data_IF_843514405794
#
_entry.id   IF_843514405794
#
_cell.length_a   1.000
_cell.length_b   1.000
_cell.length_c   1.000
_cell.angle_alpha   90.00
_cell.angle_beta   90.00
_cell.angle_gamma   90.00
#
_symmetry.space_group_name_H-M   'P 1'
#
loop_
_entity.id
_entity.type
_entity.pdbx_description
1 polymer ?
#
# COMPACT_ATOMS: atom_id res chain seq x y z
N UNK A 1 32.41 -12.80 -8.59
CA UNK A 1 32.48 -12.54 -7.24
C UNK A 1 32.34 -11.07 -6.98
N UNK A 2 32.29 -10.12 -7.74
CA UNK A 2 31.92 -8.47 -7.52
C UNK A 2 30.48 -8.79 -7.50
N UNK A 3 30.00 -8.94 -8.65
CA UNK A 3 27.98 -9.18 -8.88
C UNK A 3 27.18 -9.67 -7.92
N UNK A 4 28.36 -10.91 -7.61
CA UNK A 4 27.60 -11.81 -6.24
C UNK A 4 27.25 -11.03 -4.91
N UNK A 5 28.21 -10.68 -4.69
CA UNK A 5 28.64 -9.63 -3.36
C UNK A 5 27.24 -8.62 -3.51
N UNK A 6 27.42 -7.93 -4.55
CA UNK A 6 26.31 -6.96 -4.62
C UNK A 6 24.90 -7.05 -4.96
N UNK A 7 25.07 -8.29 -5.23
CA UNK A 7 23.07 -9.11 -5.13
C UNK A 7 22.96 -9.18 -3.63
N UNK A 8 23.80 -9.99 -3.11
CA UNK A 8 23.40 -10.25 -1.95
C UNK A 8 23.16 -8.62 -0.64
N UNK A 9 23.94 -7.77 -0.81
CA UNK A 9 24.06 -6.84 -0.03
C UNK A 9 22.39 -5.85 -0.68
N UNK A 10 22.37 -5.83 -1.89
CA UNK A 10 20.82 -5.86 -2.51
C UNK A 10 20.04 -6.42 -1.76
N UNK A 11 20.18 -7.65 -2.09
CA UNK A 11 19.22 -8.69 -1.39
C UNK A 11 18.75 -8.25 0.23
N UNK A 12 19.52 -8.22 0.97
CA UNK A 12 19.58 -7.87 2.73
C UNK A 12 19.19 -6.74 2.62
N UNK A 13 19.57 -5.13 2.00
CA UNK A 13 18.68 -4.08 2.14
C UNK A 13 17.45 -4.38 1.53
N UNK A 14 16.95 -4.49 0.62
CA UNK A 14 15.71 -4.45 -0.07
C UNK A 14 14.90 -5.77 0.96
N UNK A 15 15.21 -6.80 1.82
CA UNK A 15 14.46 -7.59 2.22
C UNK A 15 14.13 -6.88 3.30
N UNK A 16 15.46 -5.97 4.42
CA UNK A 16 15.06 -5.69 5.60
C UNK A 16 13.91 -4.59 5.45
N UNK A 17 14.44 -3.59 4.23
CA UNK A 17 13.38 -2.19 3.92
C UNK A 17 11.63 -3.06 3.47
N UNK A 18 11.43 -3.95 2.72
CA UNK A 18 10.62 -4.37 2.58
C UNK A 18 9.38 -5.27 4.05
N UNK A 19 10.50 -5.80 4.46
CA UNK A 19 9.66 -6.79 5.62
C UNK A 19 9.05 -5.73 6.68
N UNK A 20 9.85 -4.36 6.93
CA UNK A 20 9.32 -3.63 7.93
C UNK A 20 8.38 -2.86 7.39
N UNK A 21 8.37 -2.34 6.40
CA UNK A 21 7.06 -1.71 5.65
C UNK A 21 5.94 -2.85 5.50
N UNK A 22 5.99 -4.23 5.09
CA UNK A 22 4.84 -4.85 5.60
C UNK A 22 4.45 -5.50 6.93
N UNK A 23 5.25 -4.93 7.51
CA UNK A 23 4.92 -4.72 9.41
C UNK A 23 3.98 -3.97 9.52
N UNK A 24 4.25 -2.85 9.03
CA UNK A 24 3.93 -1.14 8.73
C UNK A 24 1.84 -1.90 8.07
N UNK A 25 2.53 -2.46 7.15
CA UNK A 25 0.94 -2.67 6.14
C UNK A 25 0.18 -3.90 6.84
N UNK A 26 0.57 -4.50 7.78
CA UNK A 26 -0.28 -5.61 8.44
C UNK A 26 -0.61 -5.29 9.79
N UNK A 27 0.00 -4.30 10.55
CA UNK A 27 -0.66 -3.31 11.80
C UNK A 27 -1.96 -2.64 10.81
N UNK A 28 -1.70 -1.70 10.03
CA UNK A 28 -2.65 -0.82 9.70
C UNK A 28 -3.54 -1.58 9.31
N UNK A 29 -3.56 -2.73 8.86
CA UNK A 29 -4.92 -3.40 8.08
C UNK A 29 -5.55 -3.68 9.35
N UNK A 30 -4.96 -4.72 10.26
CA UNK A 30 -5.55 -4.79 11.83
C UNK A 30 -6.01 -3.94 12.49
N UNK A 31 -5.30 -2.21 12.47
CA UNK A 31 -6.03 -0.95 12.74
C UNK A 31 -7.54 -1.24 12.24
N UNK A 32 -8.00 -0.80 11.07
CA UNK A 32 -8.84 -1.11 10.05
C UNK A 32 -9.80 -2.13 10.87
N UNK A 33 -9.14 -3.23 10.76
CA UNK A 33 -10.06 -4.59 11.07
C UNK A 33 -10.96 -4.04 12.65
N UNK A 34 -10.06 -3.58 13.85
CA UNK A 34 -10.47 -3.39 14.94
C UNK A 34 -11.52 -2.30 15.03
N UNK A 35 -11.64 -1.43 14.02
CA UNK A 35 -12.71 -0.44 13.72
C UNK A 35 -13.67 -1.19 13.18
N UNK A 36 -13.52 -1.70 12.35
CA UNK A 36 -14.78 -2.64 11.13
C UNK A 36 -15.10 -3.88 11.93
N UNK A 37 -14.52 -4.67 12.47
CA UNK A 37 -15.27 -5.86 13.26
C UNK A 37 -15.65 -5.67 14.62
N UNK A 38 -16.72 -6.60 15.38
CA UNK A 38 -17.41 -6.31 16.77
C UNK A 38 -17.00 -7.47 17.67
N UNK A 39 -17.21 -7.12 18.96
CA UNK A 39 -17.23 -8.30 19.75
C UNK A 39 -15.50 -8.73 19.89
N UNK A 40 -15.24 -9.99 20.64
CA UNK A 40 -14.06 -10.67 20.46
C UNK A 40 -13.14 -10.63 19.18
N UNK A 41 -13.71 -10.71 18.23
CA UNK A 41 -13.13 -9.99 17.11
C UNK A 41 -12.27 -8.56 16.78
N UNK A 42 -12.48 -7.64 17.73
CA UNK A 42 -12.27 -6.83 17.79
C UNK A 42 -10.70 -6.46 18.64
N UNK A 43 -11.09 -7.19 19.91
CA UNK A 43 -9.49 -7.12 21.04
C UNK A 43 -8.02 -7.94 19.85
N UNK A 44 -8.32 -8.91 19.31
CA UNK A 44 -7.31 -9.64 18.69
C UNK A 44 -7.36 -8.65 17.26
N UNK A 45 -7.39 -7.62 17.25
CA UNK A 45 -6.95 -6.55 16.47
C UNK A 45 -6.40 -5.53 16.76
N UNK A 46 -6.93 -5.09 18.39
CA UNK A 46 -6.05 -4.04 19.22
C UNK A 46 -4.44 -3.56 18.54
N UNK A 47 -4.47 -2.20 18.47
CA UNK A 47 -3.17 -2.33 18.32
C UNK A 47 -1.86 -3.21 18.85
N UNK A 48 -1.99 -3.02 20.00
CA UNK A 48 -0.39 -3.69 20.97
C UNK A 48 -0.95 -5.19 20.42
N UNK A 49 -2.18 -6.27 20.79
CA UNK A 49 -1.66 -7.53 19.90
C UNK A 49 -1.23 -7.10 18.39
N UNK A 50 -2.10 -6.55 17.54
CA UNK A 50 -1.85 -6.63 16.58
C UNK A 50 0.18 -6.56 15.76
N UNK A 51 0.62 -5.38 17.22
CA UNK A 51 2.26 -5.40 17.01
C UNK A 51 2.92 -5.80 17.19
N UNK A 52 2.20 -6.99 18.28
CA UNK A 52 2.76 -8.29 19.42
C UNK A 52 2.62 -9.79 17.80
N UNK A 53 1.48 -9.80 17.50
CA UNK A 53 1.21 -10.77 16.56
C UNK A 53 2.08 -10.59 15.34
N UNK A 54 2.25 -9.05 15.15
CA UNK A 54 3.19 -9.19 13.62
C UNK A 54 4.56 -9.53 14.24
N UNK A 55 5.03 -9.17 15.29
CA UNK A 55 6.66 -9.62 15.39
C UNK A 55 6.44 -11.03 16.32
N UNK A 56 5.38 -12.15 16.18
CA UNK A 56 5.42 -13.35 16.89
C UNK A 56 5.05 -14.55 15.79
N UNK A 57 3.91 -14.08 15.55
CA UNK A 57 2.77 -15.15 15.09
C UNK A 57 3.04 -15.33 13.62
N UNK A 58 2.90 -13.95 12.85
CA UNK A 58 2.89 -13.59 11.79
C UNK A 58 4.31 -13.21 11.31
N UNK A 59 5.46 -13.20 11.68
CA UNK A 59 6.55 -12.42 12.08
C UNK A 59 7.37 -13.30 10.31
N UNK A 60 7.05 -14.81 10.57
CA UNK A 60 7.85 -15.77 9.61
C UNK A 60 6.91 -15.72 8.32
N UNK A 61 5.36 -15.15 8.19
CA UNK A 61 4.74 -15.11 7.21
C UNK A 61 5.17 -13.72 6.07
N UNK A 62 5.11 -12.51 7.17
CA UNK A 62 5.71 -11.63 6.94
C UNK A 62 7.12 -11.48 5.60
N UNK A 63 8.49 -11.69 6.61
CA UNK A 63 9.52 -12.39 6.19
C UNK A 63 9.40 -13.09 5.15
N UNK A 64 8.58 -14.38 5.08
CA UNK A 64 8.47 -15.03 3.95
C UNK A 64 8.28 -14.49 2.45
N UNK A 65 7.18 -13.76 2.65
CA UNK A 65 6.91 -12.96 1.26
C UNK A 65 7.54 -11.71 0.84
N UNK A 66 8.30 -10.97 1.86
CA UNK A 66 9.27 -9.91 1.78
C UNK A 66 10.19 -10.26 1.20
N UNK A 67 10.79 -11.67 1.85
CA UNK A 67 11.93 -12.46 0.93
C UNK A 67 11.92 -12.24 -0.67
N UNK A 68 10.70 -13.04 -0.72
CA UNK A 68 10.34 -13.13 -2.63
C UNK A 68 10.73 -11.96 -2.91
N UNK A 69 9.87 -11.07 -2.65
CA UNK A 69 9.53 -9.86 -3.41
C UNK A 69 11.04 -9.03 -3.18
N UNK A 70 11.83 -9.00 -2.30
CA UNK A 70 13.05 -8.53 -2.54
C UNK A 70 13.93 -9.13 -3.58
N UNK A 71 14.18 -10.67 -3.91
CA UNK A 71 14.86 -11.50 -4.35
C UNK A 71 14.54 -10.57 -5.67
N UNK A 72 13.47 -10.69 -6.61
CA UNK A 72 13.08 -10.47 -7.85
C UNK A 72 13.87 -8.78 -7.45
N UNK A 73 13.15 -7.78 -6.83
CA UNK A 73 14.15 -6.02 -6.79
C UNK A 73 15.64 -6.24 -6.09
N UNK A 74 16.07 -7.50 -5.99
CA UNK A 74 17.89 -7.55 -6.16
C UNK A 74 17.98 -8.08 -7.50
N UNK A 75 17.47 -9.13 -7.66
CA UNK A 75 17.84 -9.67 -9.22
C UNK A 75 17.40 -8.60 -10.49
N UNK A 76 16.61 -7.80 -10.41
CA UNK A 76 16.49 -6.94 -11.11
C UNK A 76 16.99 -5.57 -11.44
N UNK A 77 17.76 -5.05 -9.79
CA UNK A 77 18.91 -4.19 -9.76
C UNK A 77 20.41 -4.42 -10.72
N UNK A 78 20.74 -5.76 -10.30
CA UNK A 78 21.77 -6.12 -10.50
C UNK A 78 21.85 -6.32 -12.32
N UNK A 79 20.61 -6.82 -13.13
CA UNK A 79 20.16 -7.39 -14.36
C UNK A 79 19.94 -5.62 -15.27
N UNK A 80 20.01 -4.71 -14.36
CA UNK A 80 19.92 -3.37 -14.80
C UNK A 80 21.17 -2.61 -15.50
N UNK A 81 22.17 -3.51 -15.08
CA UNK A 81 23.61 -3.00 -15.55
C UNK A 81 23.99 -2.63 -16.88
N UNK A 82 23.91 -0.95 -17.13
CA UNK A 82 23.78 -0.17 -18.37
C UNK A 82 25.14 -0.28 -19.28
N UNK A 83 26.19 -1.34 -18.26
CA UNK A 83 27.15 -1.76 -19.12
C UNK A 83 26.27 -2.77 -20.23
N UNK A 84 25.84 -3.90 -19.99
CA UNK A 84 25.01 -4.79 -21.06
C UNK A 84 24.02 -4.32 -21.91
N UNK A 85 23.90 -4.09 -23.19
CA UNK A 85 23.74 -3.06 -23.79
C UNK A 85 23.17 -4.55 -24.81
N UNK A 86 22.28 -5.54 -24.20
CA UNK A 86 22.01 -6.57 -25.33
C UNK A 86 19.99 -6.51 -24.96
N UNK A 87 19.78 -7.21 -26.34
CA UNK A 87 18.55 -7.20 -26.58
C UNK A 87 17.99 -8.03 -25.70
N UNK A 88 18.34 -9.08 -25.27
CA UNK A 88 17.99 -9.94 -24.22
C UNK A 88 18.05 -9.61 -22.97
N UNK A 89 19.01 -8.69 -22.71
CA UNK A 89 19.25 -8.08 -21.29
C UNK A 89 18.13 -7.29 -21.10
N UNK A 90 17.61 -6.58 -21.93
CA UNK A 90 16.41 -5.29 -22.03
C UNK A 90 15.63 -6.31 -21.54
N UNK A 91 14.71 -6.85 -22.47
CA UNK A 91 13.75 -8.22 -22.12
C UNK A 91 13.49 -8.89 -21.36
N UNK A 92 14.90 -9.35 -20.37
CA UNK A 92 14.85 -9.79 -19.37
C UNK A 92 14.35 -9.06 -18.13
N UNK A 93 15.13 -7.89 -18.04
CA UNK A 93 14.57 -6.66 -17.38
C UNK A 93 13.59 -6.23 -17.02
N UNK A 94 12.67 -6.01 -18.54
CA UNK A 94 11.46 -5.74 -18.85
C UNK A 94 10.76 -6.95 -17.97
N UNK A 95 10.70 -8.55 -18.23
CA UNK A 95 10.14 -9.44 -17.44
C UNK A 95 10.74 -8.93 -15.63
N UNK A 96 11.42 -8.85 -15.25
CA UNK A 96 11.37 -8.55 -14.13
C UNK A 96 11.43 -7.13 -13.54
N UNK A 97 10.79 -6.52 -14.54
CA UNK A 97 10.03 -5.38 -13.81
C UNK A 97 8.55 -5.14 -13.61
N UNK A 98 8.39 -5.99 -14.62
CA UNK A 98 6.32 -6.98 -14.75
C UNK A 98 6.52 -7.62 -13.58
N UNK A 99 7.04 -8.85 -13.49
CA UNK A 99 7.30 -9.67 -12.44
C UNK A 99 7.27 -9.09 -10.55
N UNK A 100 8.16 -8.13 -10.35
CA UNK A 100 8.65 -7.01 -9.43
C UNK A 100 7.00 -6.56 -8.95
N UNK A 101 6.30 -5.74 -9.98
CA UNK A 101 4.95 -4.99 -10.05
C UNK A 101 3.82 -6.09 -9.49
N UNK A 102 3.87 -7.14 -10.43
CA UNK A 102 2.81 -8.10 -9.83
C UNK A 102 2.90 -8.63 -8.79
N UNK A 103 4.15 -9.06 -8.27
CA UNK A 103 4.33 -10.21 -6.92
C UNK A 103 4.04 -8.87 -6.08
N UNK A 104 4.84 -7.61 -5.77
CA UNK A 104 4.41 -6.52 -4.82
C UNK A 104 3.11 -6.44 -4.36
N UNK A 105 2.23 -6.20 -5.82
CA UNK A 105 1.02 -5.94 -5.61
C UNK A 105 0.41 -7.12 -5.22
N UNK A 106 0.41 -8.68 -5.38
CA UNK A 106 -0.01 -9.28 -4.82
C UNK A 106 -0.04 -9.78 -3.15
N UNK A 107 1.41 -9.50 -2.81
CA UNK A 107 2.05 -9.39 -1.48
C UNK A 107 1.07 -8.76 -0.61
N UNK A 108 1.07 -7.18 -1.15
CA UNK A 108 0.19 -6.17 -0.02
C UNK A 108 -1.63 -6.60 0.20
N UNK A 109 -2.31 -7.35 -1.10
CA UNK A 109 -3.23 -7.90 -0.52
C UNK A 109 -3.06 -9.24 0.35
N UNK A 110 -2.34 -9.84 0.10
CA UNK A 110 -2.10 -11.31 0.54
C UNK A 110 -1.79 -10.77 2.17
N UNK A 111 -0.85 -9.91 2.38
CA UNK A 111 -0.80 -9.34 3.82
C UNK A 111 -1.57 -9.17 4.48
N UNK A 112 -2.73 -8.13 3.84
CA UNK A 112 -3.82 -7.56 4.72
C UNK A 112 -5.18 -8.77 5.05
N UNK A 113 -4.79 -10.01 4.04
CA UNK A 113 -5.37 -10.76 4.45
C UNK A 113 -5.22 -11.92 5.78
N UNK A 114 -3.96 -11.87 4.95
CA UNK A 114 -3.35 -12.64 6.42
C UNK A 114 -3.67 -12.17 8.05
N UNK A 115 -3.61 -10.51 7.87
CA UNK A 115 -3.50 -9.94 9.13
C UNK A 115 -4.97 -9.86 9.71
N UNK A 116 -5.95 -9.67 8.76
CA UNK A 116 -7.44 -10.36 9.64
C UNK A 116 -7.75 -12.04 9.80
N UNK A 117 -7.18 -12.65 8.92
CA UNK A 117 -7.78 -13.98 9.06
C UNK A 117 -7.02 -14.81 10.13
N UNK A 118 -5.23 -14.04 10.03
CA UNK A 118 -4.42 -15.14 11.07
C UNK A 118 -4.15 -16.12 9.85
N UNK A 119 -4.19 -16.29 8.87
CA UNK A 119 -3.46 -17.63 7.99
C UNK A 119 -2.11 -17.07 7.43
N UNK A 120 -1.59 -17.97 7.37
CA UNK A 120 -0.41 -18.02 6.58
C UNK A 120 -0.19 -17.48 5.48
N UNK A 121 0.95 -16.98 4.69
CA UNK A 121 1.18 -15.92 3.57
C UNK A 121 0.70 -16.97 2.01
N UNK A 122 0.93 -18.09 2.05
CA UNK A 122 0.54 -18.95 1.11
C UNK A 122 -1.08 -19.35 1.25
N UNK A 123 -1.45 -19.99 2.14
CA UNK A 123 -3.13 -19.77 2.27
C UNK A 123 -3.22 -18.46 1.92
N UNK A 124 -3.00 -17.66 2.84
CA UNK A 124 -3.90 -15.85 2.73
C UNK A 124 -3.72 -15.89 1.47
N UNK A 125 -3.07 -15.72 0.37
CA UNK A 125 -2.93 -15.61 -1.35
C UNK A 125 -3.76 -16.31 -1.85
N UNK A 126 -4.01 -17.62 -1.20
CA UNK A 126 -4.97 -18.41 -2.52
C UNK A 126 -6.29 -18.16 -1.82
N UNK A 127 -6.56 -18.04 -0.63
CA UNK A 127 -8.22 -17.45 -0.04
C UNK A 127 -8.45 -16.33 -0.34
N UNK A 128 -7.37 -15.16 -0.55
CA UNK A 128 -7.83 -13.59 -1.18
C UNK A 128 -8.13 -14.23 -2.53
N UNK A 129 -7.37 -14.69 -3.69
CA UNK A 129 -7.53 -14.66 -5.01
C UNK A 129 -8.84 -15.54 -5.10
N UNK A 130 -9.38 -16.79 -4.20
CA UNK A 130 -10.87 -17.48 -4.19
C UNK A 130 -11.85 -16.62 -4.12
N UNK A 131 -11.47 -15.46 -2.94
CA UNK A 131 -12.59 -14.23 -2.03
C UNK A 131 -12.93 -13.77 -3.57
N UNK A 132 -11.82 -12.52 -4.17
CA UNK A 132 -11.87 -12.27 -5.16
C UNK A 132 -12.48 -12.49 -6.55
N UNK A 133 -11.99 -14.09 -6.76
CA UNK A 133 -13.33 -14.91 -8.25
C UNK A 133 -14.33 -14.90 -7.77
N UNK A 134 -14.97 -14.96 -6.32
CA UNK A 134 -16.05 -15.63 -5.98
C UNK A 134 -16.89 -14.13 -6.29
N UNK A 135 -16.22 -13.29 -5.64
CA UNK A 135 -17.07 -11.50 -5.76
C UNK A 135 -17.58 -10.97 -6.83
N UNK A 136 -16.32 -12.10 -8.06
CA UNK A 136 -16.16 -10.88 -9.49
C UNK A 136 -15.51 -9.19 -9.74
N UNK A 137 -14.84 -9.13 -8.56
CA UNK A 137 -14.39 -7.61 -8.04
C UNK A 137 -13.42 -7.44 -9.16
N UNK A 138 -13.20 -6.52 -10.02
CA UNK A 138 -12.41 -5.50 -11.21
C UNK A 138 -11.85 -4.58 -9.75
N UNK A 139 -12.54 -4.59 -8.83
CA UNK A 139 -11.56 -3.48 -8.03
C UNK A 139 -10.15 -2.85 -7.93
N UNK A 140 -9.24 -3.83 -7.89
CA UNK A 140 -7.94 -3.34 -8.93
C UNK A 140 -7.92 -2.14 -9.67
N UNK A 141 -8.75 -2.04 -10.61
CA UNK A 141 -8.72 -0.66 -11.10
C UNK A 141 -9.09 0.87 -10.44
N UNK A 142 -9.55 0.83 -9.11
CA UNK A 142 -9.90 1.69 -8.20
C UNK A 142 -8.31 2.17 -6.76
N UNK A 143 -8.11 1.00 -6.92
CA UNK A 143 -6.61 1.43 -6.43
C UNK A 143 -5.52 2.25 -7.17
N UNK A 144 -5.09 1.55 -8.48
CA UNK A 144 -4.54 2.67 -9.49
C UNK A 144 -4.98 4.28 -8.73
N UNK A 145 -6.22 4.46 -9.32
CA UNK A 145 -6.49 5.44 -9.25
C UNK A 145 -6.69 6.34 -7.52
N UNK A 146 -6.89 5.74 -6.39
CA UNK A 146 -6.65 5.95 -5.57
C UNK A 146 -5.10 6.55 -4.82
N UNK A 147 -4.23 5.23 -5.17
CA UNK A 147 -2.78 5.36 -5.42
C UNK A 147 -2.12 6.59 -6.14
N UNK A 148 -2.18 7.25 -7.06
CA UNK A 148 -2.31 7.98 -8.38
C UNK A 148 -2.53 9.37 -7.72
N UNK A 149 -3.86 9.27 -7.05
CA UNK A 149 -4.59 10.55 -6.31
C UNK A 149 -3.59 11.31 -5.21
N UNK A 150 -3.42 10.03 -4.36
CA UNK A 150 -2.16 9.76 -3.11
C UNK A 150 -0.88 10.68 -3.39
N UNK A 151 -0.15 10.39 -4.47
CA UNK A 151 0.94 10.86 -4.80
C UNK A 151 0.72 11.85 -5.55
N UNK A 152 0.08 12.41 -6.48
CA UNK A 152 -0.36 13.77 -6.75
C UNK A 152 -0.67 14.76 -5.31
N UNK A 153 -0.93 14.03 -4.64
CA UNK A 153 -1.38 14.87 -3.12
C UNK A 153 0.07 15.36 -2.47
N UNK A 154 1.28 13.95 -2.44
CA UNK A 154 2.09 14.09 -1.56
C UNK A 154 2.88 15.05 -2.43
N UNK A 155 3.18 15.15 -3.98
CA UNK A 155 3.73 15.89 -4.73
C UNK A 155 3.19 17.44 -4.22
N UNK A 156 2.34 17.43 -4.32
CA UNK A 156 1.56 19.11 -3.88
C UNK A 156 1.97 19.52 -2.39
N UNK A 157 1.92 18.86 -1.80
CA UNK A 157 2.20 18.97 -0.50
C UNK A 157 3.45 19.69 -0.48
N UNK A 158 4.35 18.86 -0.87
CA UNK A 158 6.05 19.23 -1.39
C UNK A 158 6.20 20.21 -2.13
N UNK A 159 5.23 20.94 -2.88
CA UNK A 159 5.35 22.18 -3.76
C UNK A 159 5.29 23.26 -2.40
N UNK A 160 4.05 23.17 -1.67
CA UNK A 160 3.39 23.89 -1.00
C UNK A 160 4.73 24.52 0.24
N UNK A 161 5.30 23.24 0.49
CA UNK A 161 6.56 23.76 1.58
C UNK A 161 7.71 24.21 1.05
N UNK A 162 8.16 23.81 -0.02
CA UNK A 162 9.22 24.51 -0.94
C UNK A 162 8.58 25.93 -1.00
N UNK A 163 7.61 26.40 -1.74
CA UNK A 163 7.16 27.57 -2.10
C UNK A 163 6.71 28.69 -0.54
N UNK A 164 6.60 27.98 0.51
CA UNK A 164 6.12 28.51 2.16
C UNK A 164 8.15 28.71 2.46
N UNK A 165 8.92 27.95 2.21
CA UNK A 165 10.31 28.22 2.38
C UNK A 165 10.51 29.47 1.41
N UNK A 166 10.39 29.47 0.63
CA UNK A 166 11.04 30.38 -0.71
C UNK A 166 10.28 31.89 -0.51
N UNK A 167 8.66 31.93 -0.03
CA UNK A 167 8.85 33.22 0.57
C UNK A 167 9.36 33.45 1.93
N UNK A 168 9.53 32.51 2.72
CA UNK A 168 10.20 32.98 4.25
C UNK A 168 11.66 33.55 3.62
N UNK A 169 12.27 32.63 3.08
CA UNK A 169 13.95 33.46 2.72
C UNK A 169 13.95 34.50 2.42
N UNK A 170 12.58 34.76 1.48
CA UNK A 170 12.69 35.74 0.38
C UNK A 170 12.25 37.29 1.30
N UNK A 171 11.85 36.62 2.42
CA UNK A 171 11.09 37.90 3.26
C UNK A 171 12.34 38.09 4.31
N UNK A 172 13.39 37.37 4.72
CA UNK A 172 14.52 37.41 5.23
C UNK A 172 15.72 38.01 5.36
N UNK A 173 16.12 38.24 3.63
CA UNK A 173 17.38 37.81 3.29
C UNK A 173 16.93 39.84 2.61
N UNK A 174 17.98 40.54 2.77
CA UNK A 174 18.13 41.88 2.80
C UNK A 174 18.97 42.13 0.94
N UNK A 175 19.33 40.76 0.89
CA UNK A 175 19.81 40.95 -0.72
C UNK A 175 19.97 39.50 -1.02
N UNK A 176 18.67 39.28 -2.12
CA UNK A 176 18.00 37.65 -2.07
C UNK A 176 18.92 37.37 -3.20
N UNK A 177 19.50 38.36 -4.52
CA UNK A 177 20.41 37.99 -5.54
C UNK A 177 21.21 37.62 -5.21
N UNK A 178 22.45 37.82 -4.20
CA UNK A 178 24.17 37.55 -4.02
C UNK A 178 23.66 36.15 -3.16
N UNK A 179 22.41 35.35 -2.99
CA UNK A 179 22.40 34.39 -1.85
C UNK A 179 21.46 33.60 -3.18
N UNK A 180 21.02 33.71 -3.98
CA UNK A 180 20.40 32.88 -4.74
C UNK A 180 20.82 30.96 -4.55
N UNK A 181 22.21 30.65 -4.60
CA UNK A 181 22.94 29.40 -4.70
C UNK A 181 22.18 28.59 -3.11
N UNK A 182 22.15 29.19 -1.94
CA UNK A 182 21.98 28.57 -0.40
C UNK A 182 20.35 28.67 -0.50
N UNK A 183 19.31 29.61 -1.29
CA UNK A 183 18.09 29.66 -1.34
C UNK A 183 17.31 28.40 -1.77
N UNK A 184 18.00 28.48 -3.21
CA UNK A 184 17.52 26.93 -4.26
C UNK A 184 17.83 25.98 -3.34
N UNK A 185 18.92 25.84 -2.38
CA UNK A 185 19.24 23.99 -1.88
C UNK A 185 18.04 24.35 -0.82
N UNK A 186 17.47 24.93 -0.20
CA UNK A 186 16.77 25.39 0.93
C UNK A 186 15.46 24.84 0.68
N UNK A 187 14.92 25.57 -0.54
CA UNK A 187 13.83 25.68 -1.47
C UNK A 187 13.67 23.87 -1.72
N UNK A 188 15.25 23.07 -2.04
CA UNK A 188 15.26 21.84 -2.78
C UNK A 188 14.85 20.97 -1.45
N UNK A 189 15.58 21.28 -0.11
CA UNK A 189 15.61 20.41 0.88
C UNK A 189 14.13 20.34 1.43
N UNK A 190 13.46 21.75 1.55
CA UNK A 190 11.82 21.73 1.97
C UNK A 190 11.10 20.97 0.92
N UNK A 191 11.17 21.17 0.05
CA UNK A 191 10.86 20.24 -1.04
C UNK A 191 10.57 18.61 -0.64
N UNK A 192 11.76 18.34 -0.34
CA UNK A 192 12.57 16.62 -0.20
C UNK A 192 11.82 16.47 1.02
N UNK A 193 11.91 17.12 2.19
CA UNK A 193 11.11 16.97 3.66
C UNK A 193 9.77 16.91 3.29
N UNK A 194 9.02 17.67 2.17
CA UNK A 194 7.66 17.84 2.71
C UNK A 194 7.12 16.52 2.00
N UNK A 195 7.93 16.40 0.28
CA UNK A 195 7.26 14.49 -0.22
C UNK A 195 7.81 13.57 0.92
N UNK A 196 8.85 13.72 1.58
CA UNK A 196 9.03 12.36 2.27
C UNK A 196 8.02 12.25 3.55
N UNK A 197 7.32 13.12 4.13
CA UNK A 197 7.01 13.68 5.32
C UNK A 197 5.31 13.19 4.77
N UNK A 198 4.85 14.01 3.47
CA UNK A 198 3.92 13.45 3.15
C UNK A 198 4.04 12.09 2.98
N UNK A 199 4.07 11.24 2.15
CA UNK A 199 4.82 9.88 1.50
C UNK A 199 4.18 8.97 2.59
N UNK A 200 4.66 9.33 3.84
CA UNK A 200 4.57 8.10 4.75
C UNK A 200 2.82 8.00 5.49
N UNK A 201 2.48 9.29 5.26
CA UNK A 201 1.17 9.07 5.55
C UNK A 201 0.26 8.80 4.49
N UNK A 202 0.32 9.20 3.03
CA UNK A 202 0.01 8.36 1.56
C UNK A 202 0.18 7.04 1.67
N UNK A 203 0.60 6.49 1.76
CA UNK A 203 1.49 5.02 2.08
C UNK A 203 0.01 4.28 3.12
N UNK A 204 -0.13 4.76 4.29
CA UNK A 204 -1.08 4.25 5.20
C UNK A 204 -2.10 4.67 4.50
N UNK A 205 -2.45 5.66 4.38
CA UNK A 205 -3.93 5.61 3.72
C UNK A 205 -4.17 4.81 2.44
N UNK A 206 -3.23 4.58 1.75
CA UNK A 206 -3.72 3.74 0.75
C UNK A 206 -3.47 2.17 1.07
N UNK A 207 -2.91 1.99 2.55
CA UNK A 207 -3.20 0.15 2.95
C UNK A 207 -3.95 0.27 3.95
N UNK A 208 -4.84 1.70 3.93
CA UNK A 208 -6.12 1.72 4.88
C UNK A 208 -7.37 1.15 4.17
N UNK A 209 -6.95 2.00 2.59
CA UNK A 209 -8.14 1.54 1.57
C UNK A 209 -8.40 0.15 1.17
N UNK A 210 -7.41 -0.27 0.87
CA UNK A 210 -7.61 -1.44 0.44
C UNK A 210 -7.71 -2.47 1.21
N UNK A 211 -7.42 -2.27 2.59
CA UNK A 211 -7.70 -3.09 3.91
C UNK A 211 -9.92 -3.23 3.91
N UNK A 212 -9.96 -1.67 4.12
CA UNK A 212 -11.44 -1.28 4.17
C UNK A 212 -11.88 -2.18 2.21
N UNK A 213 -11.67 -2.57 1.37
CA UNK A 213 -12.01 -3.48 0.13
C UNK A 213 -12.13 -5.31 1.05
N UNK A 214 -10.92 -5.17 1.37
CA UNK A 214 -10.52 -6.83 1.52
C UNK A 214 -12.04 -6.93 3.14
N UNK A 215 -12.26 -5.93 4.07
CA UNK A 215 -13.08 -6.33 5.16
C UNK A 215 -14.50 -6.27 4.70
N UNK A 216 -14.94 -5.60 3.52
CA UNK A 216 -16.18 -5.19 3.06
C UNK A 216 -16.12 -6.29 1.97
N UNK A 217 -15.47 -6.86 1.00
CA UNK A 217 -15.31 -8.39 0.74
C UNK A 217 -15.64 -9.21 1.58
N UNK A 218 -15.18 -9.88 2.56
CA UNK A 218 -15.25 -10.17 3.73
C UNK A 218 -16.41 -10.50 4.38
N UNK A 219 -17.12 -9.61 5.06
CA UNK A 219 -18.24 -9.29 6.23
C UNK A 219 -18.87 -8.02 5.96
N UNK A 220 -19.48 -6.96 5.29
CA UNK A 220 -20.00 -5.70 4.94
C UNK A 220 -21.01 -5.62 6.55
N UNK A 221 -22.10 -6.95 6.80
CA UNK A 221 -22.83 -6.59 7.74
C UNK A 221 -21.69 -6.29 9.20
N UNK A 222 -20.67 -6.82 9.69
CA UNK A 222 -20.25 -6.45 10.13
C UNK A 222 -20.00 -4.80 10.70
N UNK A 223 -19.48 -3.87 9.63
CA UNK A 223 -19.59 -2.87 9.56
C UNK A 223 -20.91 -2.21 9.97
N UNK A 224 -22.34 -3.01 9.22
CA UNK A 224 -23.27 -2.76 10.09
C UNK A 224 -24.12 -2.33 11.18
N UNK A 225 -23.50 -3.38 11.87
CA UNK A 225 -23.72 -3.88 13.52
C UNK A 225 -22.73 -2.75 14.23
N UNK A 226 -21.53 -1.95 13.54
CA UNK A 226 -21.05 -0.82 13.98
C UNK A 226 -21.00 1.02 13.76
N UNK A 227 -21.49 0.67 12.38
CA UNK A 227 -21.77 2.35 11.47
C UNK A 227 -22.40 2.11 10.52
N UNK A 228 -23.63 1.67 10.82
CA UNK A 228 -24.92 1.77 9.69
C UNK A 228 -24.81 2.73 8.93
N UNK A 229 -24.52 3.86 8.88
CA UNK A 229 -24.73 5.02 8.36
C UNK A 229 -23.59 4.87 7.16
N UNK A 230 -22.51 4.61 7.40
CA UNK A 230 -21.21 4.66 6.99
C UNK A 230 -21.63 3.24 5.62
N UNK A 231 -22.00 2.31 6.61
CA UNK A 231 -22.28 0.90 5.16
C UNK A 231 -23.42 1.24 4.00
N UNK A 232 -24.31 2.14 4.98
CA UNK A 232 -25.62 2.42 3.66
C UNK A 232 -24.75 3.95 2.38
N UNK A 233 -23.79 4.81 3.02
CA UNK A 233 -23.23 5.34 1.81
C UNK A 233 -22.25 4.66 0.83
N UNK A 234 -21.68 3.69 1.69
CA UNK A 234 -21.08 2.62 0.96
C UNK A 234 -21.63 1.78 0.05
N UNK A 235 -22.64 1.21 0.11
CA UNK A 235 -23.67 0.35 -0.76
C UNK A 235 -24.00 1.13 -2.01
N UNK A 236 -24.73 2.39 -1.57
CA UNK A 236 -25.29 3.31 -2.10
C UNK A 236 -24.08 4.05 -3.35
N UNK A 237 -22.91 4.21 -2.95
CA UNK A 237 -21.93 4.44 -3.85
C UNK A 237 -21.64 3.06 -4.91
N UNK A 238 -21.15 1.42 -4.01
CA UNK A 238 -20.94 0.60 -5.06
C UNK A 238 -21.97 0.49 -5.87
N UNK A 239 -23.88 0.63 -5.93
CA UNK A 239 -24.68 0.32 -6.63
C UNK A 239 -24.32 1.14 -7.71
N UNK A 240 -24.02 2.67 -6.90
CA UNK A 240 -24.06 3.86 -8.66
C UNK A 240 -22.77 3.18 -9.43
N UNK A 241 -21.78 3.24 -9.10
CA UNK A 241 -20.27 3.03 -9.59
C UNK A 241 -19.92 1.48 -10.07
N UNK A 242 -20.60 0.36 -9.33
CA UNK A 242 -20.20 -0.77 -9.72
C UNK A 242 -21.30 -1.52 -9.63
N UNK A 243 -22.56 -1.41 -10.52
CA UNK A 243 -23.87 -2.26 -10.09
C UNK A 243 -23.91 -3.38 -10.52
N UNK A 244 -22.72 -3.38 -12.04
CA UNK A 244 -22.98 -5.53 -12.15
C UNK A 244 -21.89 -5.92 -11.20
N UNK A 245 -20.50 -5.57 -10.54
CA UNK A 245 -19.75 -6.26 -9.60
C UNK A 245 -21.00 -6.60 -8.37
N UNK A 246 -21.67 -5.26 -7.91
CA UNK A 246 -22.25 -5.83 -6.89
C UNK A 246 -23.38 -7.10 -7.13
N UNK A 247 -24.49 -6.86 -8.26
CA UNK A 247 -25.20 -8.33 -8.52
C UNK A 247 -24.49 -9.13 -8.44
N UNK A 248 -23.62 -9.31 -9.15
CA UNK A 248 -22.53 -10.66 -9.33
C UNK A 248 -22.16 -11.10 -7.61
N UNK A 249 -21.60 -10.61 -6.93
CA UNK A 249 -20.93 -10.45 -5.51
C UNK A 249 -21.84 -11.33 -4.76
N UNK A 250 -22.95 -11.19 -4.99
CA UNK A 250 -24.20 -11.84 -4.19
C UNK A 250 -24.48 -11.22 -2.86
N UNK A 251 -24.07 -10.16 -2.62
CA UNK A 251 -24.32 -9.32 -1.72
C UNK A 251 -25.78 -8.43 -1.81
N UNK A 252 -26.49 -8.38 -3.17
CA UNK A 252 -27.70 -7.75 -3.80
C UNK A 252 -28.89 -7.87 -3.39
N UNK A 253 -28.64 -9.51 -2.79
CA UNK A 253 -29.63 -10.13 -2.25
C UNK A 253 -29.96 -9.32 -0.69
N UNK A 254 -28.57 -9.07 -0.33
CA UNK A 254 -28.48 -8.34 1.41
C UNK A 254 -28.32 -7.05 1.31
N UNK A 255 -28.38 -6.38 0.77
CA UNK A 255 -28.57 -4.84 0.30
C UNK A 255 -29.18 -4.22 -0.39
N UNK A 256 -30.52 -4.31 -1.23
CA UNK A 256 -30.76 -3.88 -1.35
C UNK A 256 -31.32 -2.81 -2.44
N UNK A 257 -31.33 -1.62 -3.03
CA UNK A 257 -31.29 -1.21 -3.30
C UNK A 257 -32.08 -0.31 -2.69
N UNK A 258 -31.49 1.27 -2.24
CA UNK A 258 -32.99 1.78 -1.61
C UNK A 258 -33.93 2.39 -2.34
N UNK A 259 -35.19 1.70 -2.59
CA UNK A 259 -36.12 2.48 -3.66
C UNK A 259 -36.34 4.06 -2.87
N UNK A 260 -35.96 4.87 -4.55
CA UNK A 260 -36.18 6.43 -4.68
C UNK A 260 -37.32 6.62 -4.31
#
# INVERSE_FOLDING_TARGET
>A
VRNIILFLLLLSWYWGAITFGNIAHFVTACAVGEWWFTGEASEQYSLGSSIKRAFTTNFGTICFGSLFEALIKAARSVADDKRQKSILSCIFVCILRILEKVIGYLNEWAFIFAALTGQGFVQASRSFIDLFKQRGWTVIINDTLVGTTLMLISRGIGFISAAAAGLIMYLLISDPLEKLAPIIIIVFISFLIGVLMSSIITTILTSCVRTVVVCFALNPAALGATHPDYLKKLTEVWHKVYAQEFANSGYAKQFVEPMV
#
